data_IF_356345382178
#
_entry.id   IF_356345382178
#
_cell.length_a   1.000
_cell.length_b   1.000
_cell.length_c   1.000
_cell.angle_alpha   90.00
_cell.angle_beta   90.00
_cell.angle_gamma   90.00
#
_symmetry.space_group_name_H-M   'P 1'
#
loop_
_entity.id
_entity.type
_entity.pdbx_description
1 polymer ?
#
# COMPACT_ATOMS: atom_id res chain seq x y z
N UNK A 1 -15.63 14.71 7.83
CA UNK A 1 -14.46 13.63 8.16
C UNK A 1 -15.52 12.59 8.43
N UNK A 2 -15.63 11.45 7.55
CA UNK A 2 -15.86 10.10 7.59
C UNK A 2 -15.85 9.58 9.10
N UNK A 3 -17.11 8.99 9.71
CA UNK A 3 -16.29 8.31 11.19
C UNK A 3 -15.76 7.17 10.53
N UNK A 4 -15.02 6.87 11.24
CA UNK A 4 -14.29 5.54 11.49
C UNK A 4 -14.85 4.23 11.87
N UNK A 5 -15.32 2.99 11.22
CA UNK A 5 -16.73 2.24 11.24
C UNK A 5 -15.94 1.76 12.50
N UNK A 6 -17.02 1.10 13.72
CA UNK A 6 -17.07 0.66 14.83
C UNK A 6 -16.64 -0.82 15.40
N UNK A 7 -16.54 -0.87 16.00
CA UNK A 7 -16.13 -2.59 16.47
C UNK A 7 -15.07 -3.42 16.33
N UNK A 8 -14.10 -3.49 15.21
CA UNK A 8 -12.95 -3.45 14.50
C UNK A 8 -11.74 -2.89 14.81
N UNK A 9 -10.55 -3.51 15.32
CA UNK A 9 -8.79 -2.76 15.09
C UNK A 9 -8.51 -2.57 13.88
N UNK A 10 -8.44 -1.33 13.72
CA UNK A 10 -8.38 -0.78 12.60
C UNK A 10 -6.64 -0.31 12.58
N UNK A 11 -6.20 -1.00 11.03
CA UNK A 11 -4.56 -0.60 10.30
C UNK A 11 -4.24 0.61 9.52
N UNK A 12 -3.40 1.41 9.09
CA UNK A 12 -3.01 2.09 8.23
C UNK A 12 -2.16 1.47 7.92
N UNK A 13 -1.80 0.79 6.37
CA UNK A 13 -0.76 0.73 5.74
C UNK A 13 0.18 2.10 5.11
N UNK A 14 1.64 1.99 5.31
CA UNK A 14 2.34 3.57 4.97
C UNK A 14 3.22 3.28 4.52
N UNK A 15 4.40 3.85 3.20
CA UNK A 15 5.23 3.68 3.13
C UNK A 15 6.59 4.07 4.32
N UNK A 16 7.60 3.79 3.95
CA UNK A 16 8.97 3.62 4.98
C UNK A 16 8.86 5.31 5.34
N UNK A 17 8.55 6.33 4.37
CA UNK A 17 8.99 7.20 4.32
C UNK A 17 7.91 8.40 5.27
N UNK A 18 6.46 7.17 5.99
CA UNK A 18 5.19 7.65 6.70
C UNK A 18 5.84 7.35 7.87
N UNK A 19 7.07 6.74 8.17
CA UNK A 19 8.03 6.40 9.36
C UNK A 19 8.18 7.35 9.92
N UNK A 20 7.07 8.57 10.45
CA UNK A 20 7.31 9.49 11.15
C UNK A 20 6.86 10.09 12.67
N UNK A 21 7.44 10.68 13.76
CA UNK A 21 6.72 10.64 14.80
C UNK A 21 5.60 11.14 14.36
N UNK A 22 5.17 11.97 13.87
CA UNK A 22 3.99 12.87 13.49
C UNK A 22 3.08 12.09 13.04
N UNK A 23 3.63 11.67 11.91
CA UNK A 23 2.73 10.18 11.26
C UNK A 23 1.93 9.46 12.71
N UNK A 24 2.73 8.35 13.26
CA UNK A 24 2.52 7.36 13.98
C UNK A 24 1.98 8.15 15.22
N UNK A 25 2.32 9.74 15.81
CA UNK A 25 1.52 9.93 17.06
C UNK A 25 -0.18 9.94 16.09
N UNK A 26 0.01 10.92 15.48
CA UNK A 26 -1.40 11.06 14.65
C UNK A 26 -2.58 10.04 14.31
N UNK A 27 -1.96 8.98 13.63
CA UNK A 27 -2.38 7.28 13.47
C UNK A 27 -2.94 6.64 15.03
N UNK A 28 -2.20 6.30 16.01
CA UNK A 28 -2.45 6.15 17.14
C UNK A 28 -3.88 7.10 18.10
N UNK A 29 -3.41 8.48 17.78
CA UNK A 29 -4.45 9.28 18.28
C UNK A 29 -5.82 8.99 18.05
N UNK A 30 -5.97 8.53 16.51
CA UNK A 30 -7.41 7.84 15.89
C UNK A 30 -7.64 6.53 16.25
N UNK A 31 -6.84 6.04 17.28
CA UNK A 31 -7.24 4.21 17.50
C UNK A 31 -6.83 3.57 16.37
N UNK A 32 -5.80 3.64 15.21
CA UNK A 32 -5.48 3.45 14.35
C UNK A 32 -3.99 3.11 14.71
N UNK A 33 -3.85 1.48 14.63
CA UNK A 33 -2.33 0.92 14.15
C UNK A 33 -1.62 1.02 12.98
N UNK A 34 0.06 1.75 13.09
CA UNK A 34 0.06 2.04 11.85
C UNK A 34 1.21 1.06 11.75
N UNK A 35 0.42 0.66 10.29
CA UNK A 35 1.42 -0.72 9.66
C UNK A 35 2.47 0.05 8.49
N UNK A 36 3.20 0.92 9.15
CA UNK A 36 4.31 1.61 8.40
C UNK A 36 5.37 0.62 8.16
N UNK A 37 6.15 0.88 6.90
CA UNK A 37 7.21 0.35 6.78
C UNK A 37 8.19 1.06 7.23
N UNK A 38 9.38 -0.01 8.26
CA UNK A 38 10.05 0.46 9.29
C UNK A 38 11.72 1.16 8.23
N UNK A 39 11.71 2.64 8.57
CA UNK A 39 13.06 3.72 7.87
C UNK A 39 13.74 3.11 9.12
N UNK A 40 14.75 2.10 8.93
CA UNK A 40 15.79 1.45 10.18
C UNK A 40 16.97 2.01 8.78
N UNK A 41 17.91 3.01 9.18
CA UNK A 41 19.58 3.05 8.66
C UNK A 41 20.51 2.96 10.00
N UNK A 42 21.87 3.26 9.12
CA UNK A 42 23.06 3.65 10.27
C UNK A 42 22.69 4.86 11.45
N UNK A 43 22.06 5.77 10.89
CA UNK A 43 21.78 6.51 11.57
C UNK A 43 20.16 7.34 12.32
N UNK A 44 19.65 6.62 11.76
CA UNK A 44 17.93 6.07 12.30
C UNK A 44 17.32 4.45 12.89
N UNK A 45 16.54 4.86 13.76
CA UNK A 45 16.01 3.72 14.11
C UNK A 45 14.06 3.89 13.47
N UNK A 46 13.53 3.18 13.76
CA UNK A 46 12.06 3.37 13.73
C UNK A 46 10.82 4.07 14.76
N UNK A 47 9.96 4.69 14.31
CA UNK A 47 9.23 5.67 15.15
C UNK A 47 8.39 4.39 15.69
N UNK A 48 8.20 3.13 14.86
CA UNK A 48 7.14 2.05 15.30
C UNK A 48 7.85 0.93 15.97
N UNK A 49 7.45 0.82 16.94
CA UNK A 49 8.09 -0.97 17.83
C UNK A 49 7.49 -2.26 17.67
N UNK A 50 7.51 -2.85 18.96
CA UNK A 50 7.25 -4.16 19.00
C UNK A 50 5.43 -4.24 18.79
N UNK A 51 5.23 -3.40 19.69
CA UNK A 51 3.89 -3.25 19.51
C UNK A 51 3.08 -3.34 18.70
N UNK A 52 3.80 -2.79 17.42
CA UNK A 52 2.97 -2.59 15.89
C UNK A 52 3.94 -4.22 15.08
N UNK A 53 5.08 -4.61 15.09
CA UNK A 53 5.16 -5.11 13.99
C UNK A 53 5.40 -6.96 14.94
N UNK A 54 5.73 -6.75 16.01
CA UNK A 54 4.96 -8.46 16.52
C UNK A 54 4.03 -9.06 15.94
N UNK A 55 3.05 -8.61 15.50
CA UNK A 55 1.34 -9.30 14.46
C UNK A 55 1.93 -9.42 13.42
N UNK A 56 0.93 -10.93 13.30
CA UNK A 56 1.20 -11.52 11.68
C UNK A 56 0.45 -10.60 10.56
N UNK A 57 -0.49 -9.25 11.27
CA UNK A 57 -1.24 -8.35 10.77
C UNK A 57 0.01 -7.38 9.78
N UNK A 58 1.21 -7.12 10.62
CA UNK A 58 1.72 -6.15 9.85
C UNK A 58 2.64 -6.97 8.88
N UNK A 59 3.23 -7.95 9.54
CA UNK A 59 3.57 -8.82 8.01
C UNK A 59 2.67 -8.43 6.70
N UNK A 60 1.78 -9.33 7.08
CA UNK A 60 0.60 -9.31 6.15
C UNK A 60 0.30 -7.58 5.22
N UNK A 61 0.12 -6.62 6.14
CA UNK A 61 0.54 -5.69 5.32
C UNK A 61 1.00 -4.94 4.57
N UNK A 62 2.70 -5.27 4.89
CA UNK A 62 3.83 -5.25 4.66
C UNK A 62 3.86 -5.65 2.69
N UNK A 63 3.56 -7.44 2.82
CA UNK A 63 2.89 -8.05 1.73
C UNK A 63 2.88 -7.04 0.78
N UNK A 64 1.22 -7.07 1.77
CA UNK A 64 0.10 -6.63 0.39
C UNK A 64 0.38 -4.97 -0.29
N UNK A 65 0.95 -3.96 0.58
CA UNK A 65 1.25 -2.86 0.18
C UNK A 65 2.66 -2.76 -1.20
N UNK A 66 3.65 -3.78 -1.04
CA UNK A 66 4.01 -4.07 -2.00
C UNK A 66 3.33 -5.21 -3.36
N UNK A 67 2.74 -5.75 -3.02
CA UNK A 67 2.05 -5.77 -4.20
C UNK A 67 1.30 -4.93 -4.79
N UNK A 68 0.60 -4.08 -4.36
CA UNK A 68 -0.33 -3.04 -4.94
C UNK A 68 1.11 -2.08 -5.74
N UNK A 69 2.03 -1.54 -4.95
CA UNK A 69 2.96 -0.65 -5.31
C UNK A 69 3.45 -1.48 -6.66
N UNK A 70 3.63 -2.60 -6.88
CA UNK A 70 4.36 -3.21 -8.39
C UNK A 70 3.46 -3.02 -9.41
N UNK A 71 1.84 -3.45 -9.34
CA UNK A 71 0.89 -3.08 -10.10
C UNK A 71 0.80 -1.62 -10.48
N UNK A 72 0.71 -0.78 -9.59
CA UNK A 72 1.45 1.00 -9.70
C UNK A 72 2.27 1.33 -10.64
N UNK A 73 3.03 0.30 -10.09
CA UNK A 73 4.45 0.72 -10.96
C UNK A 73 4.30 -0.12 -12.51
N UNK A 74 3.80 -1.21 -12.64
CA UNK A 74 3.74 -1.65 -13.94
C UNK A 74 2.78 -1.13 -14.76
N UNK A 75 1.21 -0.23 -13.86
CA UNK A 75 0.59 0.63 -15.02
C UNK A 75 1.07 2.19 -15.34
N UNK A 76 1.88 2.63 -14.36
CA UNK A 76 2.54 3.87 -15.10
C UNK A 76 3.40 3.41 -15.77
N UNK A 77 4.64 2.47 -15.40
CA UNK A 77 5.80 2.66 -16.84
C UNK A 77 5.49 1.38 -17.82
N UNK A 78 5.02 0.28 -17.78
CA UNK A 78 4.46 -0.38 -18.84
C UNK A 78 3.58 -0.24 -19.54
N UNK A 79 2.67 -0.24 -18.41
CA UNK A 79 0.67 -0.17 -19.40
C UNK A 79 0.63 1.35 -19.24
N UNK A 80 1.62 2.42 -19.57
CA UNK A 80 1.75 3.83 -20.47
C UNK A 80 0.74 4.82 -19.79
N UNK A 81 0.49 4.80 -18.31
CA UNK A 81 -0.40 5.72 -17.42
C UNK A 81 0.17 7.21 -16.87
N UNK A 82 1.76 6.42 -17.06
CA UNK A 82 2.63 7.63 -15.77
C UNK A 82 2.28 8.98 -17.01
N UNK A 83 1.49 9.44 -17.92
CA UNK A 83 0.84 10.51 -18.81
C UNK A 83 -0.14 9.99 -19.26
N UNK A 84 -1.68 10.18 -18.62
CA UNK A 84 -2.71 9.99 -19.44
C UNK A 84 -2.95 10.86 -20.83
N UNK A 85 -3.05 10.15 -21.48
CA UNK A 85 -3.36 11.07 -22.81
C UNK A 85 -4.90 10.76 -22.88
N UNK A 86 -5.94 10.39 -21.91
CA UNK A 86 -7.63 10.91 -21.95
C UNK A 86 -7.91 11.91 -21.37
N UNK A 87 -8.80 12.79 -21.47
CA UNK A 87 -9.17 13.71 -20.56
C UNK A 87 -10.88 13.28 -20.21
N UNK A 88 -10.74 13.84 -19.12
CA UNK A 88 -12.41 13.13 -18.52
C UNK A 88 -12.23 12.25 -17.21
N UNK A 89 -12.77 11.92 -16.11
CA UNK A 89 -12.62 11.06 -15.09
C UNK A 89 -13.13 9.67 -15.50
N UNK A 90 -14.32 9.99 -16.24
CA UNK A 90 -15.01 8.42 -16.84
C UNK A 90 -13.81 7.72 -17.55
N UNK A 91 -13.30 8.29 -18.42
CA UNK A 91 -12.23 7.50 -19.57
C UNK A 91 -11.23 7.26 -19.01
N UNK A 92 -10.54 8.09 -17.96
CA UNK A 92 -8.98 7.92 -17.31
C UNK A 92 -9.32 7.03 -16.24
N UNK A 93 -10.60 7.03 -15.54
CA UNK A 93 -11.04 5.53 -15.14
C UNK A 93 -11.27 4.21 -15.60
N UNK A 94 -11.99 4.23 -16.93
CA UNK A 94 -12.16 3.71 -17.70
C UNK A 94 -10.56 2.57 -17.45
N UNK A 95 -10.01 3.29 -18.38
CA UNK A 95 -8.38 2.82 -18.79
C UNK A 95 -7.47 1.97 -17.58
N UNK A 96 -7.85 3.05 -16.95
CA UNK A 96 -7.21 2.69 -15.28
C UNK A 96 -7.88 0.95 -14.85
N UNK A 97 -9.05 0.84 -14.75
CA UNK A 97 -9.52 -0.23 -14.48
C UNK A 97 -9.07 -1.45 -15.64
N UNK A 98 -9.08 -1.53 -16.70
CA UNK A 98 -9.01 -1.93 -17.81
C UNK A 98 -7.38 -2.52 -17.41
N UNK A 99 -6.30 -1.40 -17.73
CA UNK A 99 -4.71 -1.89 -17.22
C UNK A 99 -4.96 -2.84 -16.29
N UNK A 100 -5.57 -2.59 -14.46
CA UNK A 100 -5.35 -2.93 -13.99
C UNK A 100 -6.14 -4.56 -13.91
N UNK A 101 -7.22 -4.75 -14.54
CA UNK A 101 -7.35 -5.91 -14.82
C UNK A 101 -6.43 -6.62 -15.97
N UNK A 102 -6.13 -6.00 -17.15
CA UNK A 102 -4.53 -6.91 -17.80
C UNK A 102 -3.32 -7.41 -16.68
N UNK A 103 -3.31 -6.59 -15.79
CA UNK A 103 -2.43 -6.72 -14.72
C UNK A 103 -2.22 -8.02 -14.33
N UNK A 104 -3.75 -8.50 -13.96
CA UNK A 104 -3.65 -9.92 -13.50
C UNK A 104 -3.23 -11.32 -14.51
N UNK A 105 -3.62 -11.13 -15.29
CA UNK A 105 -2.78 -11.57 -16.72
C UNK A 105 -1.29 -11.69 -16.20
N UNK A 106 -0.17 -10.81 -16.55
CA UNK A 106 1.03 -10.51 -15.83
C UNK A 106 1.32 -11.06 -14.74
N UNK A 107 0.56 -11.28 -13.49
CA UNK A 107 0.51 -12.09 -12.48
C UNK A 107 0.49 -13.94 -12.86
N UNK A 108 -0.43 -13.98 -13.54
CA UNK A 108 -1.03 -15.50 -13.76
C UNK A 108 -0.04 -16.65 -13.52
N UNK A 109 0.99 -15.78 -14.28
CA UNK A 109 2.80 -16.92 -14.16
C UNK A 109 3.08 -17.19 -13.16
N UNK A 110 2.93 -16.76 -12.21
CA UNK A 110 3.51 -16.77 -10.60
C UNK A 110 2.56 -17.41 -9.94
N UNK A 111 1.32 -17.84 -9.81
CA UNK A 111 0.30 -18.40 -9.41
C UNK A 111 0.19 -19.84 -9.89
N UNK A 112 0.61 -20.24 -11.23
CA UNK A 112 0.57 -21.29 -11.53
C UNK A 112 1.79 -22.79 -11.33
N UNK A 113 1.38 -23.69 -11.63
CA UNK A 113 2.41 -24.45 -10.58
C UNK A 113 3.36 -24.83 -11.42
N UNK A 114 4.92 -24.57 -10.91
CA UNK A 114 5.89 -25.41 -11.66
C UNK A 114 6.00 -26.47 -12.21
N UNK A 115 6.07 -26.83 -13.02
CA UNK A 115 6.19 -27.99 -13.76
C UNK A 115 7.56 -28.76 -13.21
#
# INVERSE_FOLDING_TARGET
>A
MASLPDGAKKTVGADKNDDTAAFVASARKLGVTPHVAQNINAHRGSNIDGRTTRHTGYRSSQVIRKRIEEANGWIKEVAGMAQTKHRGLGRVGWMFTFKAAAYNLIRLPQLLPTG
#
